data_IF_876548303850
#
_entry.id   IF_876548303850
#
_cell.length_a   1.000
_cell.length_b   1.000
_cell.length_c   1.000
_cell.angle_alpha   90.00
_cell.angle_beta   90.00
_cell.angle_gamma   90.00
#
_symmetry.space_group_name_H-M   'P 1'
#
loop_
_entity.id
_entity.type
_entity.pdbx_description
1 polymer ?
#
# COMPACT_ATOMS: atom_id res chain seq x y z
N UNK A 1 2.11 -22.63 44.43
CA UNK A 1 0.76 -22.03 43.74
C UNK A 1 1.83 -20.73 43.12
N UNK A 2 1.95 -20.75 41.85
CA UNK A 2 2.82 -19.48 41.30
C UNK A 2 1.68 -18.77 40.45
N UNK A 3 1.71 -17.57 41.43
CA UNK A 3 1.04 -16.23 40.02
C UNK A 3 1.23 -15.84 38.84
N UNK A 4 0.56 -16.06 37.73
CA UNK A 4 0.84 -15.59 36.19
C UNK A 4 1.36 -14.13 36.37
N UNK A 5 2.80 -13.57 35.40
CA UNK A 5 3.06 -12.43 35.47
C UNK A 5 2.33 -11.47 34.70
N UNK A 6 1.90 -10.56 34.50
CA UNK A 6 1.21 -9.48 33.89
C UNK A 6 1.70 -9.31 32.59
N UNK A 7 0.81 -9.54 31.54
CA UNK A 7 0.24 -9.18 30.33
C UNK A 7 1.64 -7.90 29.43
N UNK A 8 2.64 -7.82 28.75
CA UNK A 8 3.04 -7.57 28.06
C UNK A 8 2.43 -6.49 27.08
N UNK A 9 2.35 -5.14 27.48
CA UNK A 9 2.13 -3.87 26.46
C UNK A 9 2.52 -4.23 24.99
N UNK A 10 2.20 -4.45 23.84
CA UNK A 10 2.88 -4.37 22.66
C UNK A 10 3.38 -3.24 22.99
N UNK A 11 5.08 -3.10 22.57
CA UNK A 11 6.04 -2.55 22.22
C UNK A 11 5.43 -1.46 20.68
N UNK A 12 5.50 0.10 20.69
CA UNK A 12 5.10 0.58 19.87
C UNK A 12 6.10 0.04 18.63
N UNK A 13 6.02 -0.91 17.39
CA UNK A 13 6.94 -1.04 16.62
C UNK A 13 7.30 -0.29 16.03
N UNK A 14 8.38 0.54 15.53
CA UNK A 14 8.40 1.49 14.06
C UNK A 14 8.18 1.07 13.11
N UNK A 15 6.68 1.89 11.80
CA UNK A 15 6.09 1.63 11.19
C UNK A 15 7.23 1.29 10.13
N UNK A 16 6.75 0.13 9.49
CA UNK A 16 7.71 -0.42 8.31
C UNK A 16 7.20 0.03 7.11
N UNK A 17 8.33 0.54 6.54
CA UNK A 17 7.39 1.13 5.03
C UNK A 17 8.11 -0.25 3.62
N UNK A 18 6.89 -0.56 3.53
CA UNK A 18 6.97 -1.70 2.58
C UNK A 18 7.09 -0.95 1.30
N UNK A 19 8.27 -1.43 0.02
CA UNK A 19 8.29 -0.45 -1.39
C UNK A 19 7.31 -1.90 -2.17
N UNK A 20 7.47 -1.12 -3.42
CA UNK A 20 6.49 -1.64 -4.37
C UNK A 20 6.60 -2.96 -5.19
N UNK A 21 7.90 -3.24 -5.23
CA UNK A 21 8.41 -4.37 -5.57
C UNK A 21 8.33 -5.66 -4.97
N UNK A 22 7.89 -5.23 -3.33
CA UNK A 22 7.53 -6.27 -2.12
C UNK A 22 6.06 -6.18 -1.81
N UNK A 23 5.39 -5.98 -2.97
CA UNK A 23 3.77 -6.54 -2.70
C UNK A 23 3.49 -7.56 -3.42
N UNK A 24 2.43 -8.17 -2.49
CA UNK A 24 1.94 -9.37 -2.82
C UNK A 24 0.12 -9.22 -3.27
N UNK A 25 -0.42 -9.90 -4.22
CA UNK A 25 -1.67 -10.32 -4.04
C UNK A 25 -2.39 -9.93 -2.90
N UNK A 26 -3.77 -9.67 -2.75
CA UNK A 26 -4.75 -9.98 -1.79
C UNK A 26 -4.06 -9.79 -0.09
N UNK A 27 -2.70 -8.55 0.02
CA UNK A 27 -1.92 -8.40 1.30
C UNK A 27 -2.66 -6.98 1.41
N UNK A 28 -2.78 -6.83 2.87
CA UNK A 28 -2.93 -5.23 3.63
C UNK A 28 -2.13 -4.94 4.65
N UNK A 29 -2.27 -3.86 5.21
CA UNK A 29 -1.57 -3.45 6.41
C UNK A 29 -0.46 -2.58 5.82
N UNK A 30 -0.27 -1.83 4.65
CA UNK A 30 1.07 -1.71 3.61
C UNK A 30 0.80 0.14 3.83
N UNK A 31 2.36 0.21 4.51
CA UNK A 31 2.29 1.66 4.10
C UNK A 31 3.59 1.60 3.62
N UNK A 32 3.20 3.16 2.57
CA UNK A 32 4.18 3.34 1.49
C UNK A 32 4.91 4.67 1.00
N UNK A 33 5.64 5.06 0.58
CA UNK A 33 5.86 6.70 -0.08
C UNK A 33 5.73 6.62 -1.85
N UNK A 34 4.70 7.20 -2.16
CA UNK A 34 4.36 7.00 -3.26
C UNK A 34 4.39 8.26 -3.84
N UNK A 35 5.22 8.31 -5.59
CA UNK A 35 5.27 9.91 -6.24
C UNK A 35 4.35 8.96 -7.29
N UNK A 36 3.50 10.08 -7.50
CA UNK A 36 2.25 10.39 -8.72
C UNK A 36 3.08 10.59 -10.14
N UNK A 37 2.91 9.65 -10.99
CA UNK A 37 3.63 9.52 -12.13
C UNK A 37 2.62 10.43 -13.09
N UNK A 38 1.75 9.38 -13.23
CA UNK A 38 0.47 9.91 -14.32
C UNK A 38 -1.32 9.86 -13.51
N UNK A 39 -1.71 10.37 -13.24
CA UNK A 39 -3.20 10.98 -12.86
C UNK A 39 -4.49 10.74 -13.83
N UNK A 40 -5.18 10.11 -14.22
CA UNK A 40 -6.52 10.14 -14.78
C UNK A 40 -7.23 10.91 -14.46
N UNK A 41 -8.08 12.19 -14.78
CA UNK A 41 -9.13 12.35 -13.59
C UNK A 41 -10.54 11.84 -13.81
N UNK A 42 -11.13 11.50 -12.40
CA UNK A 42 -12.18 11.10 -12.60
C UNK A 42 -13.12 12.10 -12.42
N UNK A 43 -14.11 12.92 -13.26
CA UNK A 43 -15.12 14.12 -12.78
C UNK A 43 -15.50 13.94 -11.33
N UNK A 44 -15.49 15.56 -10.22
CA UNK A 44 -16.03 15.47 -9.38
C UNK A 44 -14.85 14.77 -7.64
N UNK A 45 -13.85 14.27 -8.07
CA UNK A 45 -12.94 13.84 -7.17
C UNK A 45 -11.72 14.74 -7.24
N UNK A 46 -11.37 15.50 -5.95
CA UNK A 46 -10.17 16.17 -5.56
C UNK A 46 -8.58 14.61 -5.44
N UNK A 47 -7.89 14.84 -6.07
CA UNK A 47 -6.77 13.97 -6.23
C UNK A 47 -5.21 14.73 -5.88
N UNK A 48 -4.48 13.90 -5.58
CA UNK A 48 -2.74 14.06 -5.50
C UNK A 48 -2.72 14.75 -7.34
N UNK A 49 -2.09 16.09 -7.22
CA UNK A 49 -1.38 16.05 -8.75
C UNK A 49 -0.26 15.32 -9.67
N UNK A 50 0.03 15.24 -10.82
CA UNK A 50 0.74 14.22 -11.04
C UNK A 50 2.21 15.09 -10.80
N UNK A 51 3.26 14.46 -10.39
CA UNK A 51 4.63 15.13 -9.26
C UNK A 51 4.48 15.22 -8.44
N UNK A 52 2.94 14.84 -7.36
CA UNK A 52 2.62 14.74 -6.13
C UNK A 52 3.39 13.53 -5.40
N UNK A 53 4.05 13.67 -4.09
CA UNK A 53 4.62 12.42 -3.19
C UNK A 53 3.76 12.59 -1.95
N UNK A 54 3.39 11.46 -2.07
CA UNK A 54 2.27 11.17 -0.70
C UNK A 54 2.76 9.61 0.13
N UNK A 55 2.05 9.75 1.35
CA UNK A 55 2.36 8.55 2.34
C UNK A 55 1.08 7.92 2.20
N UNK A 56 0.85 6.79 1.96
CA UNK A 56 -0.18 5.83 1.97
C UNK A 56 -0.51 5.03 3.50
N UNK A 57 -0.87 5.22 3.67
CA UNK A 57 -1.00 4.51 5.43
C UNK A 57 -2.03 2.80 5.41
N UNK A 58 -1.63 1.99 6.46
CA UNK A 58 -2.55 1.05 6.21
C UNK A 58 -2.91 0.70 5.01
N UNK A 59 -2.86 0.71 3.31
CA UNK A 59 -2.93 0.54 2.32
C UNK A 59 -3.46 -0.70 1.90
N UNK A 60 -4.09 -1.46 1.23
CA UNK A 60 -4.34 -2.89 0.80
C UNK A 60 -4.35 -2.72 -0.47
N UNK A 61 -3.94 -4.11 -1.41
CA UNK A 61 -4.07 -4.55 -2.42
C UNK A 61 -5.40 -5.19 -2.72
N UNK A 62 -5.87 -4.37 -3.68
CA UNK A 62 -7.17 -5.16 -4.15
C UNK A 62 -6.97 -5.62 -5.39
N UNK A 63 -7.88 -6.62 -5.71
CA UNK A 63 -7.55 -7.60 -7.36
C UNK A 63 -8.65 -7.00 -8.17
N UNK A 64 -7.67 -6.72 -9.32
CA UNK A 64 -9.19 -6.04 -10.02
C UNK A 64 -9.11 -6.72 -11.61
N UNK A 65 -10.16 -7.71 -11.88
CA UNK A 65 -9.77 -8.46 -13.16
C UNK A 65 -8.30 -9.00 -13.76
N UNK A 66 -7.80 -9.57 -12.53
CA UNK A 66 -6.39 -10.77 -12.55
C UNK A 66 -5.38 -9.50 -12.24
N UNK A 67 -5.57 -8.00 -11.79
CA UNK A 67 -4.54 -7.18 -11.97
C UNK A 67 -4.45 -6.48 -10.20
N UNK A 68 -3.33 -6.65 -9.76
CA UNK A 68 -3.37 -6.13 -8.26
C UNK A 68 -3.36 -4.33 -8.18
N UNK A 69 -4.23 -3.49 -7.46
CA UNK A 69 -4.27 -2.54 -7.36
C UNK A 69 -4.43 -1.89 -6.03
N UNK A 70 -3.39 -0.91 -5.84
CA UNK A 70 -3.17 -0.41 -4.43
C UNK A 70 -4.27 0.49 -4.26
N UNK A 71 -5.21 0.43 -3.10
CA UNK A 71 -6.10 1.23 -2.42
C UNK A 71 -6.18 1.13 -0.89
N UNK A 72 -6.79 2.66 -0.72
CA UNK A 72 -6.60 3.31 0.92
C UNK A 72 -8.24 3.01 1.10
N UNK A 73 -8.81 1.87 2.11
CA UNK A 73 -9.78 2.17 2.79
C UNK A 73 -10.32 2.91 3.62
N UNK A 74 -11.19 2.90 4.87
CA UNK A 74 -11.83 3.49 5.15
C UNK A 74 -10.91 3.54 6.74
N UNK A 75 -10.01 2.61 6.81
CA UNK A 75 -9.09 2.58 7.93
C UNK A 75 -7.76 3.47 7.76
N UNK A 76 -7.34 3.37 6.13
CA UNK A 76 -6.29 3.51 5.75
C UNK A 76 -6.15 5.47 5.83
N UNK A 77 -4.90 6.15 5.64
CA UNK A 77 -4.47 7.68 5.21
C UNK A 77 -3.59 7.88 4.37
N UNK A 78 -4.02 8.72 3.53
CA UNK A 78 -3.42 9.10 2.51
C UNK A 78 -2.72 10.59 3.40
N UNK A 79 -1.42 10.55 2.91
CA UNK A 79 -0.85 11.89 3.65
C UNK A 79 0.15 12.46 2.77
N UNK A 80 -0.25 13.78 2.52
CA UNK A 80 0.89 14.74 1.74
C UNK A 80 2.19 14.55 2.17
N UNK A 81 3.35 14.31 1.66
CA UNK A 81 4.47 14.65 2.03
C UNK A 81 5.23 15.65 1.21
N UNK A 82 6.44 16.65 1.91
CA UNK A 82 7.26 16.86 0.53
C UNK A 82 7.70 15.87 -0.34
N UNK A 83 8.22 16.76 -1.39
CA UNK A 83 8.57 16.11 -2.95
C UNK A 83 10.02 14.79 -2.36
N UNK A 84 9.76 13.69 -2.61
CA UNK A 84 10.60 12.38 -2.36
C UNK A 84 12.13 12.95 -3.61
N UNK A 85 13.34 12.48 -3.13
CA UNK A 85 14.01 12.84 -4.15
C UNK A 85 14.27 11.50 -5.25
N UNK A 86 13.83 10.10 -4.80
CA UNK A 86 13.99 8.87 -5.62
C UNK A 86 13.03 9.20 -6.81
N UNK A 87 13.76 8.42 -7.56
CA UNK A 87 13.04 8.03 -8.76
C UNK A 87 12.50 7.10 -9.12
N UNK A 88 11.21 7.19 -9.89
CA UNK A 88 10.17 5.93 -9.74
C UNK A 88 10.62 5.55 -10.94
N UNK A 89 10.58 3.94 -10.53
CA UNK A 89 10.94 2.75 -11.67
C UNK A 89 10.04 2.42 -12.32
N UNK A 90 9.22 3.07 -13.27
CA UNK A 90 8.39 3.25 -14.03
C UNK A 90 8.40 1.34 -14.61
N UNK A 91 9.13 1.22 -15.16
CA UNK A 91 9.39 -0.33 -15.74
C UNK A 91 8.53 -1.19 -14.72
N UNK A 92 9.07 -1.11 -13.56
CA UNK A 92 8.23 -1.97 -12.28
C UNK A 92 6.74 -1.95 -12.39
N UNK A 93 5.96 -2.01 -13.12
CA UNK A 93 4.27 -2.23 -12.91
C UNK A 93 3.80 -3.19 -12.56
N UNK A 94 3.36 -3.26 -11.25
CA UNK A 94 2.72 -4.53 -10.48
C UNK A 94 1.02 -4.85 -10.75
N UNK A 95 0.47 -3.53 -11.50
CA UNK A 95 -0.94 -3.56 -12.49
C UNK A 95 -0.99 -4.04 -13.32
N UNK A 96 0.41 -4.05 -14.60
CA UNK A 96 0.23 -4.91 -15.88
C UNK A 96 0.30 -6.21 -15.58
N UNK A 97 1.00 -6.51 -14.35
CA UNK A 97 1.52 -8.08 -13.88
C UNK A 97 -0.54 -8.75 -13.74
N UNK A 98 -0.88 -9.60 -14.48
CA UNK A 98 -1.70 -10.54 -14.46
C UNK A 98 -1.62 -11.71 -13.44
N UNK A 99 -2.51 -12.15 -12.29
CA UNK A 99 -2.00 -13.12 -11.37
C UNK A 99 -3.73 -13.86 -11.56
N UNK A 100 -3.50 -15.18 -11.61
CA UNK A 100 -4.53 -16.26 -11.65
C UNK A 100 -5.05 -16.45 -10.42
N UNK A 101 -6.07 -17.05 -10.07
CA UNK A 101 -6.55 -17.12 -8.48
C UNK A 101 -6.49 -18.78 -8.81
N UNK A 102 -5.12 -19.13 -8.27
CA UNK A 102 -4.90 -20.71 -7.91
C UNK A 102 -6.20 -20.66 -6.49
N UNK A 103 -6.96 -21.42 -6.33
CA UNK A 103 -7.74 -22.36 -5.87
C UNK A 103 -6.90 -23.64 -5.52
N UNK A 104 -5.78 -23.57 -4.06
CA UNK A 104 -5.15 -24.97 -3.83
C UNK A 104 -6.42 -25.51 -3.25
N UNK A 105 -7.09 -26.26 -3.62
CA UNK A 105 -7.62 -27.20 -2.71
C UNK A 105 -7.26 -28.09 -1.78
N UNK A 106 -7.15 -28.39 -0.76
CA UNK A 106 -6.52 -29.27 0.38
C UNK A 106 -7.04 -30.20 0.62
#
# INVERSE_FOLDING_TARGET
MSTPAAGEKPALRKPVFTKVDQLKPVTSGHTLTVKVVSANPVPGRARPGVGATVILRNAKIDMFKGSMRLAVDKWGRIEATEPASFTVKEDNNLSLVEYELVNVAE
#
